data_IF_811223723333
#
_entry.id   IF_811223723333
#
_cell.length_a   1.000
_cell.length_b   1.000
_cell.length_c   1.000
_cell.angle_alpha   90.00
_cell.angle_beta   90.00
_cell.angle_gamma   90.00
#
_symmetry.space_group_name_H-M   'P 1'
#
loop_
_entity.id
_entity.type
_entity.pdbx_description
1 polymer ?
#
# COMPACT_ATOMS: atom_id res chain seq x y z
N UNK A 1 -1.04 -22.85 -40.96
CA UNK A 1 -1.26 -22.35 -40.87
C UNK A 1 -1.47 -21.88 -39.34
N UNK A 2 -0.26 -21.05 -38.40
CA UNK A 2 -0.08 -21.70 -37.16
C UNK A 2 -1.14 -19.99 -36.64
N UNK A 3 -1.82 -20.35 -35.32
CA UNK A 3 -2.64 -19.38 -35.06
C UNK A 3 -2.07 -18.70 -34.44
N UNK A 4 -1.27 -17.38 -34.29
CA UNK A 4 -1.28 -16.34 -33.73
C UNK A 4 -1.87 -16.31 -32.27
N UNK A 5 -1.17 -16.68 -31.45
CA UNK A 5 -1.70 -16.17 -30.11
C UNK A 5 -1.37 -15.05 -29.68
N UNK A 6 -2.67 -14.49 -29.24
CA UNK A 6 -3.10 -13.21 -28.65
C UNK A 6 -2.50 -12.95 -27.66
N UNK A 7 -1.39 -12.07 -27.34
CA UNK A 7 -0.48 -11.76 -26.52
C UNK A 7 -1.61 -11.26 -24.96
N UNK A 8 -1.05 -11.19 -24.14
CA UNK A 8 -1.80 -10.79 -22.72
C UNK A 8 -1.34 -9.04 -22.51
N UNK A 9 -2.68 -8.60 -23.00
CA UNK A 9 -3.19 -7.25 -22.03
C UNK A 9 -3.03 -7.31 -20.83
N UNK A 10 -2.27 -6.59 -19.78
CA UNK A 10 -2.39 -6.43 -19.03
C UNK A 10 -3.85 -5.17 -18.61
N UNK A 11 -4.51 -5.52 -18.08
CA UNK A 11 -5.62 -4.76 -18.44
C UNK A 11 -5.98 -3.64 -17.21
N UNK A 12 -5.38 -2.63 -17.48
CA UNK A 12 -4.38 -1.56 -16.17
C UNK A 12 -6.23 -0.85 -16.07
N UNK A 13 -6.89 -0.59 -15.35
CA UNK A 13 -8.05 0.15 -15.13
C UNK A 13 -7.76 1.44 -16.26
N UNK A 14 -9.06 1.92 -17.10
CA UNK A 14 -9.13 2.37 -18.13
C UNK A 14 -8.95 4.21 -17.98
N UNK A 15 -8.98 4.19 -16.81
CA UNK A 15 -8.94 5.49 -15.98
C UNK A 15 -8.14 5.34 -14.66
N UNK A 16 -6.85 5.16 -14.33
CA UNK A 16 -6.35 5.05 -12.67
C UNK A 16 -6.48 7.07 -12.43
N UNK A 17 -6.82 7.12 -11.05
CA UNK A 17 -6.97 8.47 -10.76
C UNK A 17 -5.82 8.50 -10.12
N UNK A 18 -4.89 9.59 -10.45
CA UNK A 18 -3.71 9.40 -10.05
C UNK A 18 -3.65 10.32 -9.04
N UNK A 19 -4.51 11.67 -8.83
CA UNK A 19 -5.02 12.25 -7.83
C UNK A 19 -5.75 12.06 -6.33
N UNK A 20 -5.19 11.89 -5.36
CA UNK A 20 -6.14 11.54 -4.29
C UNK A 20 -7.07 12.55 -3.92
N UNK A 21 -8.33 12.00 -3.20
CA UNK A 21 -8.72 13.23 -2.52
C UNK A 21 -8.16 13.08 -1.63
N UNK A 22 -7.87 14.71 -0.47
CA UNK A 22 -6.87 14.70 0.72
C UNK A 22 -8.07 15.31 1.45
N UNK A 23 -8.86 14.31 2.76
CA UNK A 23 -9.02 14.74 3.65
C UNK A 23 -8.33 14.65 4.52
N UNK A 24 -8.37 16.37 5.40
CA UNK A 24 -7.46 17.14 6.17
C UNK A 24 -7.92 16.46 7.17
N UNK A 25 -6.37 16.64 8.44
CA UNK A 25 -7.07 15.88 9.88
C UNK A 25 -7.84 16.45 10.42
N UNK A 26 -8.14 17.63 10.33
CA UNK A 26 -10.00 18.03 11.35
C UNK A 26 -10.74 17.64 10.63
N UNK A 27 -10.90 16.64 9.35
CA UNK A 27 -12.27 16.53 8.76
C UNK A 27 -12.26 14.96 9.16
N UNK A 28 -11.17 14.29 9.22
CA UNK A 28 -11.04 12.79 8.43
C UNK A 28 -11.57 11.71 9.60
N UNK A 29 -11.29 12.35 11.02
CA UNK A 29 -11.89 11.93 12.31
C UNK A 29 -11.24 10.82 13.21
N UNK A 30 -9.74 10.72 12.84
CA UNK A 30 -9.24 9.64 13.41
C UNK A 30 -8.44 10.13 14.32
N UNK A 31 -8.42 9.40 15.70
CA UNK A 31 -7.98 9.76 16.94
C UNK A 31 -6.29 9.64 16.76
N UNK A 32 -5.33 10.15 16.36
CA UNK A 32 -3.79 9.81 17.39
C UNK A 32 -3.22 9.07 18.09
N UNK A 33 -4.09 9.38 19.10
CA UNK A 33 -3.77 8.20 20.20
C UNK A 33 -3.83 6.70 19.99
N UNK A 34 -5.06 6.41 19.24
CA UNK A 34 -5.14 5.29 18.83
C UNK A 34 -4.28 4.82 18.00
N UNK A 35 -3.23 5.32 17.64
CA UNK A 35 -2.02 4.99 15.99
C UNK A 35 -1.29 4.65 17.01
N UNK A 36 -0.43 3.75 16.69
CA UNK A 36 0.85 2.65 17.27
C UNK A 36 2.23 3.95 17.21
N UNK A 37 2.65 4.75 18.41
CA UNK A 37 3.80 5.66 18.44
C UNK A 37 4.90 4.79 17.43
N UNK A 38 5.72 3.94 17.58
CA UNK A 38 6.38 3.15 17.02
C UNK A 38 5.83 3.08 15.35
N UNK A 39 4.90 2.95 14.62
CA UNK A 39 4.66 2.99 13.56
C UNK A 39 4.22 4.58 13.27
N UNK A 40 3.81 5.74 13.97
CA UNK A 40 4.57 7.07 13.98
C UNK A 40 5.48 7.37 13.82
N UNK A 41 6.68 6.80 14.55
CA UNK A 41 8.34 6.65 14.60
C UNK A 41 8.96 5.73 13.03
N UNK A 42 8.26 4.82 12.52
CA UNK A 42 8.63 4.64 11.57
C UNK A 42 8.26 5.64 10.18
N UNK A 43 7.37 6.00 10.28
CA UNK A 43 6.60 7.04 8.69
C UNK A 43 7.54 8.02 9.55
N UNK A 44 7.89 9.06 10.79
CA UNK A 44 8.93 10.32 10.56
C UNK A 44 9.96 9.81 10.39
N UNK A 45 10.64 8.91 10.86
CA UNK A 45 12.62 8.09 10.25
C UNK A 45 12.46 8.37 8.97
N UNK A 46 11.31 8.24 8.26
CA UNK A 46 11.42 7.63 6.30
C UNK A 46 11.14 9.08 6.03
N UNK A 47 9.64 10.06 6.29
CA UNK A 47 10.05 11.34 6.25
C UNK A 47 10.76 12.14 6.80
N UNK A 48 11.95 12.00 7.83
CA UNK A 48 13.33 12.91 7.37
C UNK A 48 14.30 12.52 6.71
N UNK A 49 14.45 10.99 6.43
CA UNK A 49 15.10 10.98 5.31
C UNK A 49 14.43 11.36 3.80
N UNK A 50 13.64 11.98 3.60
CA UNK A 50 13.30 12.94 2.47
C UNK A 50 11.88 11.37 1.38
N UNK A 51 11.78 9.98 2.38
CA UNK A 51 10.45 9.39 1.72
C UNK A 51 9.01 9.74 1.86
N UNK A 52 8.83 9.49 1.60
CA UNK A 52 7.45 9.36 1.82
C UNK A 52 6.76 8.22 2.35
N UNK A 53 6.23 8.10 3.42
CA UNK A 53 5.40 7.02 4.43
C UNK A 53 4.25 7.56 4.65
N UNK A 54 3.49 6.44 5.01
CA UNK A 54 1.60 6.46 5.17
C UNK A 54 1.91 5.43 5.83
N UNK A 55 0.86 4.89 7.45
CA UNK A 55 -0.14 4.29 7.32
C UNK A 55 -1.07 4.10 6.63
N UNK A 56 -1.17 2.17 6.07
CA UNK A 56 -2.09 1.50 5.22
C UNK A 56 -3.00 0.68 5.42
N UNK A 57 -4.27 0.10 4.85
CA UNK A 57 -4.36 -1.33 4.39
C UNK A 57 -5.34 -1.06 6.17
N UNK A 58 -5.85 -2.42 7.09
CA UNK A 58 -6.70 -2.47 7.67
C UNK A 58 -6.58 -1.76 8.65
N UNK A 59 -5.27 -1.35 9.25
CA UNK A 59 -5.45 -0.06 10.24
C UNK A 59 -5.87 1.14 10.05
N UNK A 60 -5.69 1.66 8.90
CA UNK A 60 -6.68 3.14 8.26
C UNK A 60 -7.94 2.85 8.44
N UNK A 61 -8.56 1.64 7.76
CA UNK A 61 -9.90 1.48 7.99
C UNK A 61 -10.56 1.36 9.13
N UNK A 62 -9.71 0.50 10.46
CA UNK A 62 -10.42 0.61 11.96
C UNK A 62 -9.97 1.72 12.60
N UNK A 63 -9.30 2.84 12.12
CA UNK A 63 -9.33 3.54 12.79
C UNK A 63 -10.29 4.45 12.35
N UNK A 64 -10.67 4.78 10.82
CA UNK A 64 -11.78 5.71 10.84
C UNK A 64 -13.14 5.10 11.09
N UNK A 65 -13.46 3.85 11.88
CA UNK A 65 -14.47 3.66 11.97
C UNK A 65 -14.45 3.25 13.60
N UNK A 66 -13.33 3.90 14.48
CA UNK A 66 -13.24 3.97 15.82
C UNK A 66 -12.95 2.71 16.43
N UNK A 67 -12.13 1.97 16.26
CA UNK A 67 -11.82 0.42 16.20
C UNK A 67 -10.41 0.43 16.57
N UNK A 68 -9.39 -0.02 17.76
CA UNK A 68 -8.20 -0.13 17.19
C UNK A 68 -7.61 -0.77 16.95
N UNK A 69 -6.38 -0.59 15.75
CA UNK A 69 -5.94 -1.86 15.22
C UNK A 69 -5.38 -2.44 15.71
N UNK A 70 -5.26 -3.45 15.64
CA UNK A 70 -4.25 -5.15 16.16
C UNK A 70 -2.70 -5.11 15.65
N UNK A 71 -2.69 -4.59 14.54
CA UNK A 71 -1.81 -4.77 13.84
C UNK A 71 -1.43 -3.03 12.40
N UNK A 72 -0.31 -2.52 12.43
CA UNK A 72 0.03 -1.35 11.76
C UNK A 72 1.04 -1.89 10.09
N UNK A 73 0.68 -1.24 8.90
CA UNK A 73 1.43 -1.27 7.85
C UNK A 73 1.82 0.24 7.60
N UNK A 74 3.08 0.13 7.12
CA UNK A 74 3.50 1.52 6.41
C UNK A 74 3.68 1.06 4.51
N UNK A 75 2.85 1.78 4.06
CA UNK A 75 3.65 2.05 2.76
C UNK A 75 4.55 2.92 2.37
N UNK A 76 5.41 3.17 1.60
CA UNK A 76 6.25 4.32 1.09
C UNK A 76 7.30 4.33 -0.56
N UNK A 77 7.71 5.10 -0.43
CA UNK A 77 8.63 5.00 -2.25
C UNK A 77 9.56 4.83 -1.88
N UNK A 78 10.31 4.68 -0.79
CA UNK A 78 12.05 4.14 -0.39
C UNK A 78 11.50 2.46 -0.56
N UNK A 79 12.66 1.87 -1.34
CA UNK A 79 13.16 0.78 -1.38
C UNK A 79 13.37 0.00 -0.38
N UNK A 80 13.04 -1.51 -0.42
CA UNK A 80 13.53 -2.03 0.98
C UNK A 80 14.39 -2.05 1.48
N UNK A 81 16.17 -1.68 1.09
CA UNK A 81 17.35 -1.15 0.91
C UNK A 81 17.60 -0.06 1.60
N UNK A 82 16.77 0.95 1.03
CA UNK A 82 16.57 1.98 1.82
C UNK A 82 15.69 1.72 3.32
N UNK A 83 14.91 1.44 3.00
CA UNK A 83 14.18 1.33 4.70
C UNK A 83 15.14 0.78 5.59
N UNK A 84 15.76 -0.42 5.19
CA UNK A 84 16.64 -0.64 5.58
C UNK A 84 17.77 0.13 6.26
N UNK A 85 18.65 1.01 5.59
CA UNK A 85 19.32 1.67 6.15
C UNK A 85 18.63 2.75 7.16
N UNK A 86 17.81 3.53 6.68
CA UNK A 86 17.15 4.36 7.24
C UNK A 86 16.60 3.97 8.47
N UNK A 87 15.81 2.83 8.63
CA UNK A 87 15.24 2.21 10.27
C UNK A 87 16.22 1.62 10.67
N UNK A 88 16.55 1.10 11.91
CA UNK A 88 17.55 0.05 12.88
C UNK A 88 16.21 -0.92 13.09
N UNK A 89 17.04 -2.30 13.14
CA UNK A 89 16.68 -3.58 13.03
C UNK A 89 15.51 -3.96 12.14
N UNK A 90 15.66 -3.57 10.56
CA UNK A 90 15.19 -3.92 9.69
C UNK A 90 15.56 -5.01 8.84
N UNK A 91 14.38 -5.99 9.25
CA UNK A 91 14.63 -7.01 7.79
C UNK A 91 13.65 -7.50 6.51
N UNK A 92 14.41 -7.37 5.44
CA UNK A 92 13.81 -7.46 3.98
C UNK A 92 13.75 -9.17 4.39
N UNK A 93 12.40 -9.30 4.11
CA UNK A 93 11.30 -10.69 4.59
C UNK A 93 10.90 -10.71 2.85
N UNK A 94 10.31 -11.84 2.35
CA UNK A 94 9.56 -12.37 1.48
C UNK A 94 10.83 -12.22 0.17
N UNK A 95 9.93 -13.21 -1.07
CA UNK A 95 11.25 -13.19 -2.23
C UNK A 95 10.43 -12.72 -3.44
N UNK A 96 8.96 -13.16 -3.12
CA UNK A 96 8.39 -12.67 -4.32
C UNK A 96 7.41 -11.36 -4.35
N UNK A 97 7.42 -10.56 -2.57
CA UNK A 97 6.65 -9.33 -1.60
C UNK A 97 7.74 -8.73 -0.95
N UNK A 98 8.29 -8.09 -1.45
CA UNK A 98 10.12 -7.57 -0.61
C UNK A 98 8.99 -6.34 0.29
N UNK A 99 9.14 -6.99 1.60
CA UNK A 99 8.62 -6.34 2.44
C UNK A 99 9.74 -6.23 3.46
N UNK A 100 9.43 -5.31 4.43
CA UNK A 100 10.48 -4.78 5.68
C UNK A 100 9.68 -4.77 6.21
N UNK A 101 10.40 -5.71 7.91
CA UNK A 101 10.07 -5.98 9.42
C UNK A 101 11.35 -4.83 10.34
N UNK A 102 9.82 -3.93 10.55
CA UNK A 102 10.80 -3.12 11.68
C UNK A 102 10.63 -3.91 12.83
N UNK A 103 11.50 -3.81 13.86
CA UNK A 103 10.81 -4.16 14.88
C UNK A 103 11.75 -3.62 16.12
N UNK A 104 10.82 -3.60 17.66
CA UNK A 104 10.95 -2.62 18.55
C UNK A 104 10.37 -3.46 19.42
N UNK A 105 11.43 -3.96 20.32
CA UNK A 105 11.10 -5.21 21.21
C UNK A 105 9.70 -5.81 21.08
N UNK A 106 8.45 -6.05 21.16
CA UNK A 106 8.07 -7.31 20.77
C UNK A 106 6.78 -6.84 19.81
N UNK A 107 6.86 -5.24 18.91
CA UNK A 107 6.45 -5.16 18.00
C UNK A 107 7.03 -4.57 16.90
N UNK A 108 6.52 -5.18 15.61
CA UNK A 108 6.66 -5.13 14.63
C UNK A 108 5.96 -4.52 13.42
N UNK A 109 6.35 -3.30 12.64
CA UNK A 109 5.85 -2.71 11.54
C UNK A 109 6.66 -3.46 10.55
N UNK A 110 5.38 -3.51 9.42
CA UNK A 110 5.67 -3.72 8.28
C UNK A 110 5.74 -2.74 7.28
N UNK A 111 6.51 -2.96 6.50
CA UNK A 111 6.91 -1.45 5.35
C UNK A 111 7.00 -2.30 3.85
N UNK A 112 6.02 -1.78 3.20
CA UNK A 112 6.31 -1.89 1.95
C UNK A 112 6.02 -1.11 1.14
N UNK A 113 7.16 -1.48 -0.13
CA UNK A 113 7.67 -0.41 -1.19
C UNK A 113 5.93 0.10 -1.91
N UNK A 114 5.79 0.77 -2.17
CA UNK A 114 4.70 1.61 -3.35
C UNK A 114 4.88 0.08 -4.61
N UNK A 115 3.89 -0.24 -5.09
CA UNK A 115 3.97 -1.00 -5.61
C UNK A 115 3.46 -0.85 -7.52
N UNK A 116 4.38 -0.46 -8.42
CA UNK A 116 3.76 0.34 -9.47
C UNK A 116 3.06 -0.98 -10.32
N UNK A 117 2.96 -0.42 -11.92
CA UNK A 117 2.88 -1.45 -13.21
C UNK A 117 3.57 -2.32 -13.45
N UNK A 118 3.58 -3.52 -13.40
CA UNK A 118 4.31 -4.03 -14.49
C UNK A 118 4.32 -3.80 -15.64
N UNK A 119 5.74 -3.25 -16.34
CA UNK A 119 5.64 -3.42 -18.05
C UNK A 119 5.53 -4.92 -18.36
N UNK A 120 4.99 -4.52 -19.83
CA UNK A 120 4.61 -5.62 -20.48
C UNK A 120 5.67 -7.32 -20.37
N UNK A 121 5.04 -7.87 -20.13
CA UNK A 121 5.98 -9.70 -19.45
C UNK A 121 6.27 -9.82 -18.49
N UNK A 122 5.46 -11.17 -18.24
CA UNK A 122 5.89 -11.86 -16.90
C UNK A 122 7.54 -12.25 -16.72
N UNK A 123 8.14 -11.37 -16.31
CA UNK A 123 9.65 -11.83 -15.81
C UNK A 123 9.67 -12.44 -14.24
N UNK A 124 10.81 -13.49 -14.64
CA UNK A 124 10.34 -14.51 -13.30
C UNK A 124 12.27 -14.40 -13.09
N UNK A 125 12.55 -14.66 -11.83
CA UNK A 125 13.78 -14.61 -11.29
C UNK A 125 14.01 -16.27 -11.89
N UNK A 126 15.67 -16.38 -11.52
CA UNK A 126 15.91 -17.72 -11.43
C UNK A 126 15.91 -18.79 -11.47
N UNK A 127 14.55 -18.84 -9.68
CA UNK A 127 13.95 -19.70 -9.13
C UNK A 127 12.46 -19.83 -9.35
N UNK A 128 12.35 -19.34 -10.89
CA UNK A 128 11.26 -19.30 -11.37
C UNK A 128 9.83 -18.22 -10.71
N UNK A 129 10.46 -17.13 -9.88
CA UNK A 129 9.25 -16.80 -9.09
C UNK A 129 8.84 -15.28 -10.07
N UNK A 130 7.44 -14.80 -9.85
CA UNK A 130 7.15 -13.69 -10.93
C UNK A 130 7.87 -12.96 -9.76
N UNK A 131 8.57 -11.72 -10.97
CA UNK A 131 9.47 -11.09 -9.88
C UNK A 131 8.59 -9.35 -10.43
N UNK A 132 7.42 -9.52 -11.08
CA UNK A 132 6.40 -8.41 -11.38
C UNK A 132 6.03 -7.87 -10.32
N UNK A 133 5.60 -8.13 -9.04
CA UNK A 133 5.73 -7.62 -7.82
C UNK A 133 6.70 -6.56 -7.06
N UNK A 134 8.10 -6.88 -7.87
CA UNK A 134 8.92 -6.02 -7.34
C UNK A 134 9.06 -5.01 -8.26
N UNK A 135 8.38 -4.45 -8.91
CA UNK A 135 8.53 -3.30 -9.93
C UNK A 135 7.56 -2.28 -8.80
N UNK A 136 8.75 -1.12 -8.60
CA UNK A 136 8.13 -0.47 -7.46
C UNK A 136 7.46 1.24 -8.27
N UNK A 137 6.60 2.21 -7.73
CA UNK A 137 5.78 2.85 -8.25
C UNK A 137 5.42 4.03 -7.65
N UNK A 138 4.71 4.64 -7.93
CA UNK A 138 3.96 6.03 -7.26
C UNK A 138 2.66 5.62 -6.20
N UNK A 139 2.30 6.16 -5.40
CA UNK A 139 1.21 5.75 -4.29
C UNK A 139 -0.22 5.36 -5.28
N UNK A 140 -0.55 6.37 -6.33
CA UNK A 140 -1.70 5.73 -7.13
C UNK A 140 -1.29 4.30 -7.61
N UNK A 141 -0.78 4.09 -8.51
CA UNK A 141 -0.26 2.47 -8.74
C UNK A 141 -0.23 1.78 -7.85
N UNK A 142 0.40 1.91 -6.33
CA UNK A 142 -0.27 1.14 -5.17
C UNK A 142 -1.75 0.69 -5.00
N UNK A 143 -2.31 1.71 -4.60
CA UNK A 143 -3.44 2.20 -4.56
C UNK A 143 -4.34 1.36 -5.14
N UNK A 144 -4.09 1.56 -6.70
CA UNK A 144 -4.92 0.63 -7.72
C UNK A 144 -4.48 -0.89 -7.82
N UNK A 145 -4.08 -1.06 -7.03
CA UNK A 145 -3.04 -2.51 -6.79
C UNK A 145 -3.28 -3.24 -6.14
N UNK A 146 -4.38 -2.49 -4.84
CA UNK A 146 -4.80 -3.27 -4.27
C UNK A 146 -6.71 -3.85 -4.36
N UNK A 147 -6.88 -4.54 -3.46
CA UNK A 147 -8.50 -5.81 -3.31
C UNK A 147 -9.57 -4.43 -3.76
N UNK A 148 -9.37 -3.64 -2.35
CA UNK A 148 -10.17 -3.19 -1.67
C UNK A 148 -10.65 -1.48 -1.60
N UNK A 149 -11.50 -0.90 -1.99
CA UNK A 149 -11.45 0.76 -1.54
C UNK A 149 -10.89 1.05 -0.27
N UNK A 150 -11.83 0.39 1.09
CA UNK A 150 -11.91 0.24 1.88
C UNK A 150 -10.38 0.26 2.75
N UNK A 151 -9.52 -0.66 1.92
CA UNK A 151 -7.92 -0.70 2.12
C UNK A 151 -7.32 -0.15 1.93
N UNK A 152 -7.18 0.77 0.65
CA UNK A 152 -6.83 1.18 -0.06
C UNK A 152 -6.41 3.00 -0.20
N UNK A 153 -6.41 3.37 1.29
CA UNK A 153 -6.35 4.65 1.78
C UNK A 153 -5.08 5.20 2.67
N UNK A 154 -4.16 6.04 3.04
CA UNK A 154 -3.22 6.12 3.34
C UNK A 154 -3.08 7.15 4.19
N UNK A 155 -3.03 7.12 5.37
CA UNK A 155 -2.81 8.03 6.60
C UNK A 155 -1.24 8.64 6.66
N UNK A 156 -1.18 9.94 6.67
CA UNK A 156 -0.38 10.74 6.40
C UNK A 156 -0.02 10.88 8.65
N UNK A 157 0.31 9.54 9.46
CA UNK A 157 0.35 10.15 10.87
C UNK A 157 0.90 11.37 11.27
N UNK A 158 1.91 12.33 10.51
CA UNK A 158 2.92 13.54 10.94
C UNK A 158 2.17 14.80 10.24
N UNK A 159 1.74 14.71 9.36
CA UNK A 159 0.51 15.90 8.92
C UNK A 159 -1.14 15.82 9.59
N UNK A 160 -1.48 14.41 9.56
CA UNK A 160 -2.68 13.77 10.06
C UNK A 160 -3.97 13.89 8.78
N UNK A 161 -3.11 13.98 7.77
CA UNK A 161 -4.28 14.31 6.55
C UNK A 161 -4.39 12.56 5.73
N UNK A 162 -5.36 12.42 5.26
CA UNK A 162 -5.84 10.94 4.68
C UNK A 162 -5.48 11.06 3.26
N UNK A 163 -5.37 10.17 2.78
CA UNK A 163 -5.18 9.94 0.92
C UNK A 163 -5.98 8.89 0.76
N UNK A 164 -7.53 9.40 -0.37
CA UNK A 164 -8.53 8.15 -0.78
C UNK A 164 -8.47 8.48 -2.45
N UNK A 165 -7.55 7.78 -2.82
CA UNK A 165 -7.77 7.34 -4.44
C UNK A 165 -9.05 6.85 -4.93
N UNK A 166 -9.71 5.94 -4.29
CA UNK A 166 -11.55 4.98 -4.83
C UNK A 166 -12.08 5.23 -4.32
N UNK A 167 -12.53 6.21 -3.33
CA UNK A 167 -13.16 6.73 -2.79
C UNK A 167 -13.99 5.98 -1.24
N UNK A 168 -12.86 5.11 -1.13
CA UNK A 168 -12.80 4.13 0.59
C UNK A 168 -13.28 4.70 1.63
N UNK A 169 -13.31 5.99 2.09
CA UNK A 169 -13.90 6.80 2.81
C UNK A 169 -15.57 6.67 2.91
N UNK A 170 -16.19 7.20 1.72
CA UNK A 170 -17.93 7.23 1.49
C UNK A 170 -18.39 5.66 1.49
N UNK A 171 -17.19 4.45 0.95
CA UNK A 171 -17.71 3.28 1.06
C UNK A 171 -17.73 2.85 2.20
N UNK A 172 -16.83 3.63 3.26
CA UNK A 172 -16.27 2.96 4.98
C UNK A 172 -18.00 3.56 5.28
N UNK A 173 -18.37 5.11 5.33
CA UNK A 173 -19.95 5.78 5.23
C UNK A 173 -20.97 5.00 5.21
N UNK A 174 -20.91 4.29 3.81
CA UNK A 174 -21.94 3.56 3.38
C UNK A 174 -22.04 1.92 3.64
N UNK A 175 -21.22 1.22 4.31
CA UNK A 175 -20.55 0.18 4.79
C UNK A 175 -20.69 -1.03 3.78
N UNK A 176 -20.22 -0.14 3.00
CA UNK A 176 -20.30 -1.04 1.23
C UNK A 176 -18.29 -1.64 1.18
N UNK A 177 -18.54 -2.68 0.83
CA UNK A 177 -17.29 -3.24 0.22
C UNK A 177 -17.22 -3.65 -1.21
N UNK A 178 -15.98 -2.52 -1.80
CA UNK A 178 -16.13 -2.45 -3.62
C UNK A 178 -14.83 -3.08 -3.81
N UNK A 179 -14.45 -3.98 -4.66
CA UNK A 179 -13.31 -4.59 -5.59
C UNK A 179 -12.94 -3.30 -6.21
N UNK A 180 -11.77 -3.34 -6.30
CA UNK A 180 -10.66 -2.08 -6.79
C UNK A 180 -11.05 -2.51 -8.51
N UNK A 181 -10.73 -2.12 -9.43
CA UNK A 181 -10.18 -2.33 -10.58
C UNK A 181 -11.63 -3.33 -11.21
N UNK A 182 -11.51 -4.48 -12.46
CA UNK A 182 -12.58 -5.06 -13.29
C UNK A 182 -12.50 -6.52 -11.76
N UNK A 183 -13.33 -7.21 -11.22
CA UNK A 183 -13.65 -8.25 -10.43
C UNK A 183 -13.28 -9.70 -11.86
N UNK A 184 -13.56 -9.24 -12.75
CA UNK A 184 -13.33 -10.59 -13.73
C UNK A 184 -11.74 -10.87 -14.04
N UNK A 185 -11.31 -9.74 -13.65
CA UNK A 185 -9.83 -10.05 -14.30
C UNK A 185 -9.26 -9.98 -12.76
N UNK A 186 -9.29 -9.44 -11.78
CA UNK A 186 -8.56 -9.73 -10.39
C UNK A 186 -8.59 -11.03 -9.77
N UNK A 187 -9.71 -12.26 -9.96
CA UNK A 187 -9.72 -13.55 -9.41
C UNK A 187 -8.91 -14.24 -10.08
N UNK A 188 -8.25 -14.07 -11.57
CA UNK A 188 -7.23 -14.42 -12.18
C UNK A 188 -5.77 -14.29 -12.09
N UNK A 189 -5.68 -12.89 -11.19
CA UNK A 189 -4.31 -12.39 -10.58
C UNK A 189 -3.57 -13.13 -9.56
N UNK A 190 -4.75 -13.45 -8.21
CA UNK A 190 -4.73 -13.82 -7.05
C UNK A 190 -5.31 -15.68 -7.33
#
# INVERSE_FOLDING_TARGET
MVKEEEGFKANVPTKIRKRAHIVPREENGIDLSAVSPFAISVCQKLQDAGYKAFIVGGAVRDLLIGVKPKDFDVATDATPEEVKKVTRRAIIIGRRFRLVHVNKGAETIEVATFRGFAKQGVTKDEDGVITNDNVFGEQYEDAARRDFTVNAMYFDPISGDLYDYHHGLDDIRERKIRMIGDPATRYRED
#
